data_IF_187960324049
#
_entry.id   IF_187960324049
#
_cell.length_a   1.000
_cell.length_b   1.000
_cell.length_c   1.000
_cell.angle_alpha   90.00
_cell.angle_beta   90.00
_cell.angle_gamma   90.00
#
_symmetry.space_group_name_H-M   'P 1'
#
loop_
_entity.id
_entity.type
_entity.pdbx_description
1 polymer ?
2 non-polymer ?
3 non-polymer ?
4 non-polymer ?
5 water ?
#
# COMPACT_ATOMS: atom_id res chain seq x y z
N UNK A 1 16.99 -19.69 -5.20
CA UNK A 1 16.00 -20.65 -5.76
C UNK A 1 15.46 -20.17 -7.12
N UNK A 2 15.91 -18.99 -7.57
CA UNK A 2 15.46 -18.41 -8.84
C UNK A 2 15.23 -19.42 -9.97
N UNK A 3 16.00 -20.49 -9.94
CA UNK A 3 15.92 -21.53 -10.97
C UNK A 3 14.61 -22.33 -10.94
N UNK A 4 14.00 -22.42 -9.78
CA UNK A 4 12.77 -23.19 -9.60
C UNK A 4 11.53 -22.41 -10.00
N UNK A 5 11.75 -21.12 -10.22
CA UNK A 5 10.71 -20.24 -10.68
C UNK A 5 10.93 -20.34 -12.19
N UNK A 6 10.28 -21.35 -12.77
CA UNK A 6 10.37 -21.60 -14.20
C UNK A 6 10.17 -20.29 -14.96
N UNK A 7 9.21 -19.47 -14.52
CA UNK A 7 8.92 -18.20 -15.18
C UNK A 7 9.85 -17.07 -14.75
N UNK A 8 9.84 -16.73 -13.48
CA UNK A 8 10.65 -15.63 -13.02
C UNK A 8 12.12 -15.66 -13.35
N UNK A 9 12.65 -16.85 -13.65
CA UNK A 9 14.06 -16.96 -13.98
C UNK A 9 14.40 -16.36 -15.33
N UNK A 10 13.43 -15.75 -16.00
CA UNK A 10 13.68 -15.17 -17.31
C UNK A 10 13.50 -13.66 -17.25
N UNK A 11 13.13 -13.14 -16.10
CA UNK A 11 12.86 -11.72 -15.94
C UNK A 11 14.00 -10.80 -15.45
N UNK A 12 13.99 -9.55 -15.89
CA UNK A 12 15.04 -8.61 -15.51
C UNK A 12 15.02 -8.18 -14.05
N UNK A 13 15.00 -9.15 -13.15
CA UNK A 13 14.99 -8.81 -11.73
C UNK A 13 16.23 -9.26 -10.94
N UNK A 14 16.56 -8.50 -9.91
CA UNK A 14 17.70 -8.78 -9.04
C UNK A 14 17.69 -10.23 -8.59
N UNK A 15 18.67 -10.63 -7.78
CA UNK A 15 18.61 -11.98 -7.29
C UNK A 15 18.95 -12.15 -5.84
N UNK A 16 18.68 -13.36 -5.36
CA UNK A 16 18.87 -13.76 -3.97
C UNK A 16 20.30 -13.69 -3.46
N UNK A 17 21.21 -14.17 -4.28
CA UNK A 17 22.65 -14.14 -3.97
C UNK A 17 23.08 -12.68 -4.13
N UNK A 18 23.29 -12.33 -5.40
CA UNK A 18 23.70 -11.02 -5.91
C UNK A 18 23.68 -9.78 -5.00
N UNK A 19 24.85 -9.32 -4.60
CA UNK A 19 24.90 -8.13 -3.79
C UNK A 19 25.21 -7.08 -4.87
N UNK A 20 24.89 -5.83 -4.61
CA UNK A 20 25.10 -4.81 -5.62
C UNK A 20 25.99 -3.67 -5.17
N UNK A 21 26.63 -3.01 -6.15
CA UNK A 21 27.53 -1.86 -5.90
C UNK A 21 26.93 -0.62 -6.58
N UNK A 22 26.47 -0.82 -7.81
CA UNK A 22 25.87 0.25 -8.59
C UNK A 22 24.42 -0.04 -8.99
N UNK A 23 23.50 0.67 -8.35
CA UNK A 23 22.08 0.53 -8.63
C UNK A 23 21.81 1.06 -10.04
N UNK A 24 21.11 0.24 -10.84
CA UNK A 24 20.77 0.62 -12.21
C UNK A 24 19.94 -0.42 -12.95
N UNK A 25 19.46 -0.13 -14.17
CA UNK A 25 18.64 -1.01 -15.03
C UNK A 25 19.24 -2.40 -15.25
N UNK A 26 18.42 -3.40 -15.50
CA UNK A 26 18.95 -4.76 -15.68
C UNK A 26 19.06 -5.16 -17.18
N UNK A 27 18.19 -4.60 -18.03
CA UNK A 27 18.21 -4.91 -19.46
C UNK A 27 19.04 -3.90 -20.24
N UNK A 28 19.61 -4.34 -21.35
CA UNK A 28 20.38 -3.42 -22.19
C UNK A 28 19.24 -2.55 -22.71
N UNK A 29 19.48 -1.23 -22.88
CA UNK A 29 18.41 -0.37 -23.36
C UNK A 29 17.57 -0.89 -24.49
N UNK A 30 16.30 -0.50 -24.44
CA UNK A 30 15.33 -0.84 -25.45
C UNK A 30 14.58 0.44 -25.82
N UNK A 31 13.71 0.31 -26.77
CA UNK A 31 12.99 1.47 -27.19
C UNK A 31 11.66 0.90 -27.66
N UNK A 32 10.60 1.71 -27.59
CA UNK A 32 9.30 1.21 -28.05
C UNK A 32 9.32 0.50 -29.40
N UNK A 33 10.02 1.04 -30.40
CA UNK A 33 10.11 0.40 -31.73
C UNK A 33 10.54 -1.07 -31.59
N UNK A 34 11.20 -1.37 -30.47
CA UNK A 34 11.69 -2.71 -30.15
C UNK A 34 10.61 -3.65 -29.66
N UNK A 35 9.50 -3.08 -29.19
CA UNK A 35 8.43 -3.89 -28.64
C UNK A 35 7.33 -4.29 -29.63
N UNK A 36 6.74 -5.46 -29.39
CA UNK A 36 5.67 -5.94 -30.26
C UNK A 36 4.45 -5.11 -30.09
N UNK A 37 3.72 -4.91 -31.18
CA UNK A 37 2.46 -4.16 -31.13
C UNK A 37 1.31 -5.15 -30.90
N UNK A 38 1.60 -6.45 -30.98
CA UNK A 38 0.59 -7.49 -30.80
C UNK A 38 0.40 -8.16 -29.43
N UNK A 39 -0.80 -7.99 -28.83
CA UNK A 39 -1.12 -8.57 -27.52
C UNK A 39 -0.77 -10.04 -27.59
N UNK A 40 -0.22 -10.57 -26.49
CA UNK A 40 0.20 -11.98 -26.45
C UNK A 40 -0.94 -12.97 -26.68
N UNK A 41 -0.60 -14.26 -26.81
CA UNK A 41 -1.61 -15.30 -27.02
C UNK A 41 -2.18 -15.91 -25.72
N UNK A 42 -3.42 -16.37 -25.83
CA UNK A 42 -4.15 -16.98 -24.73
C UNK A 42 -5.05 -18.03 -25.34
N UNK A 43 -5.21 -19.15 -24.63
CA UNK A 43 -6.09 -20.17 -25.16
C UNK A 43 -7.39 -19.63 -25.74
N UNK A 44 -7.72 -20.21 -26.88
CA UNK A 44 -8.88 -19.86 -27.67
C UNK A 44 -10.14 -19.59 -26.89
N UNK A 45 -10.26 -20.25 -25.76
CA UNK A 45 -11.42 -20.06 -24.90
C UNK A 45 -11.53 -18.63 -24.35
N UNK A 46 -10.38 -17.95 -24.24
CA UNK A 46 -10.31 -16.60 -23.71
C UNK A 46 -9.81 -15.50 -24.66
N UNK A 47 -10.26 -14.29 -24.36
CA UNK A 47 -9.91 -13.09 -25.12
C UNK A 47 -9.45 -11.97 -24.15
N UNK A 48 -8.41 -11.20 -24.52
CA UNK A 48 -7.96 -10.08 -23.67
C UNK A 48 -9.08 -9.07 -23.54
N UNK A 49 -8.92 -8.15 -22.61
CA UNK A 49 -9.95 -7.18 -22.38
C UNK A 49 -9.29 -5.95 -21.78
N UNK A 50 -9.91 -4.78 -21.93
CA UNK A 50 -9.37 -3.55 -21.36
C UNK A 50 -10.53 -2.98 -20.60
N UNK A 51 -10.28 -2.57 -19.37
CA UNK A 51 -11.34 -2.09 -18.52
C UNK A 51 -11.39 -0.57 -18.33
N UNK A 52 -12.50 0.02 -18.77
CA UNK A 52 -12.72 1.43 -18.57
C UNK A 52 -13.43 1.57 -17.22
N UNK A 53 -12.71 2.15 -16.26
CA UNK A 53 -13.19 2.38 -14.90
C UNK A 53 -14.47 3.24 -14.93
N UNK A 54 -14.54 4.15 -15.90
CA UNK A 54 -15.69 5.01 -16.02
C UNK A 54 -16.91 4.31 -16.64
N UNK A 55 -16.73 3.07 -17.07
CA UNK A 55 -17.86 2.31 -17.57
C UNK A 55 -18.42 1.67 -16.27
N UNK A 56 -19.73 1.67 -16.07
CA UNK A 56 -20.26 1.12 -14.84
C UNK A 56 -20.40 -0.38 -14.68
N UNK A 57 -20.53 -1.12 -15.78
CA UNK A 57 -20.68 -2.57 -15.67
C UNK A 57 -19.32 -3.20 -15.83
N UNK A 58 -18.34 -2.37 -16.14
CA UNK A 58 -16.96 -2.85 -16.26
C UNK A 58 -16.29 -2.75 -14.89
N UNK A 59 -16.53 -1.64 -14.20
CA UNK A 59 -15.98 -1.48 -12.89
C UNK A 59 -16.60 -2.65 -12.14
N UNK A 60 -17.91 -2.75 -12.28
CA UNK A 60 -18.68 -3.82 -11.68
C UNK A 60 -18.04 -5.19 -11.92
N UNK A 61 -17.62 -5.49 -13.16
CA UNK A 61 -17.03 -6.81 -13.40
C UNK A 61 -15.81 -7.06 -12.52
N UNK A 62 -14.93 -6.06 -12.42
CA UNK A 62 -13.72 -6.13 -11.62
C UNK A 62 -14.09 -6.22 -10.12
N UNK A 63 -14.74 -5.21 -9.59
CA UNK A 63 -15.17 -5.26 -8.20
C UNK A 63 -15.71 -6.63 -7.79
N UNK A 64 -16.40 -7.30 -8.69
CA UNK A 64 -16.93 -8.60 -8.37
C UNK A 64 -15.80 -9.58 -8.43
N UNK A 65 -15.09 -9.59 -9.53
CA UNK A 65 -13.95 -10.49 -9.67
C UNK A 65 -13.04 -10.57 -8.44
N UNK A 66 -12.58 -9.42 -7.98
CA UNK A 66 -11.68 -9.37 -6.84
C UNK A 66 -12.43 -9.65 -5.54
N UNK A 67 -13.62 -9.08 -5.44
CA UNK A 67 -14.42 -9.33 -4.27
C UNK A 67 -14.61 -10.85 -3.96
N UNK A 68 -14.49 -11.72 -4.96
CA UNK A 68 -14.71 -13.11 -4.69
C UNK A 68 -13.52 -14.01 -4.87
N UNK A 69 -12.45 -13.48 -5.45
CA UNK A 69 -11.26 -14.25 -5.76
C UNK A 69 -9.94 -13.54 -5.43
N UNK A 70 -10.01 -12.40 -4.75
CA UNK A 70 -8.78 -11.71 -4.44
C UNK A 70 -8.10 -12.25 -3.19
N UNK A 71 -7.16 -11.47 -2.65
CA UNK A 71 -6.32 -11.80 -1.50
C UNK A 71 -7.02 -12.00 -0.16
N UNK A 72 -6.71 -13.12 0.49
CA UNK A 72 -7.29 -13.49 1.79
C UNK A 72 -6.21 -13.62 2.86
N UNK A 73 -6.59 -13.82 4.11
CA UNK A 73 -5.54 -13.96 5.10
C UNK A 73 -5.05 -15.37 4.95
N UNK A 74 -3.92 -15.66 5.60
CA UNK A 74 -3.27 -16.96 5.56
C UNK A 74 -4.13 -18.14 5.99
N UNK A 75 -5.26 -17.89 6.63
CA UNK A 75 -6.12 -18.99 7.04
C UNK A 75 -7.47 -18.96 6.35
N UNK A 76 -7.64 -18.01 5.43
CA UNK A 76 -8.89 -17.93 4.69
C UNK A 76 -10.14 -17.82 5.53
N UNK A 77 -10.33 -16.66 6.12
CA UNK A 77 -11.50 -16.46 6.93
C UNK A 77 -11.80 -15.02 6.73
N UNK A 78 -10.87 -14.31 6.09
CA UNK A 78 -11.08 -12.90 5.77
C UNK A 78 -10.59 -12.62 4.39
N UNK A 79 -11.31 -11.78 3.64
CA UNK A 79 -10.84 -11.38 2.33
C UNK A 79 -10.94 -9.86 2.13
N UNK A 80 -10.04 -9.31 1.31
CA UNK A 80 -10.04 -7.87 1.07
C UNK A 80 -11.27 -7.43 0.38
N UNK A 81 -11.87 -6.35 0.85
CA UNK A 81 -13.04 -5.84 0.16
C UNK A 81 -12.75 -4.50 -0.50
N UNK A 82 -12.19 -4.53 -1.71
CA UNK A 82 -11.96 -3.27 -2.41
C UNK A 82 -13.27 -2.78 -3.05
N UNK A 83 -13.78 -1.66 -2.56
CA UNK A 83 -15.03 -1.13 -3.07
C UNK A 83 -14.89 -0.40 -4.40
N UNK A 84 -16.01 -0.24 -5.10
CA UNK A 84 -15.97 0.44 -6.39
C UNK A 84 -15.31 1.80 -6.16
N UNK A 85 -15.75 2.50 -5.11
CA UNK A 85 -15.18 3.80 -4.78
C UNK A 85 -13.65 3.66 -4.76
N UNK A 86 -13.14 2.81 -3.87
CA UNK A 86 -11.72 2.60 -3.73
C UNK A 86 -11.07 2.44 -5.07
N UNK A 87 -11.68 1.64 -5.95
CA UNK A 87 -11.12 1.48 -7.30
C UNK A 87 -11.08 2.84 -8.04
N UNK A 88 -12.14 3.62 -7.86
CA UNK A 88 -12.23 4.90 -8.51
C UNK A 88 -11.15 5.87 -8.13
N UNK A 89 -10.52 5.60 -7.00
CA UNK A 89 -9.45 6.46 -6.48
C UNK A 89 -8.12 5.93 -6.99
N UNK A 90 -7.86 4.65 -6.71
CA UNK A 90 -6.61 3.99 -7.06
C UNK A 90 -6.34 3.68 -8.53
N UNK A 91 -7.38 3.54 -9.32
CA UNK A 91 -7.20 3.20 -10.71
C UNK A 91 -7.28 4.40 -11.60
N UNK A 92 -7.46 5.58 -11.02
CA UNK A 92 -7.53 6.74 -11.88
C UNK A 92 -6.62 7.85 -11.42
N UNK A 93 -5.47 7.49 -10.91
CA UNK A 93 -4.56 8.53 -10.52
C UNK A 93 -4.16 9.29 -11.81
N UNK A 94 -3.50 10.46 -11.66
CA UNK A 94 -3.12 11.17 -12.87
C UNK A 94 -2.21 10.27 -13.71
N UNK A 95 -2.39 10.29 -15.03
CA UNK A 95 -1.56 9.48 -15.90
C UNK A 95 -2.09 8.10 -16.20
N UNK A 96 -3.18 7.71 -15.57
CA UNK A 96 -3.71 6.38 -15.79
C UNK A 96 -4.21 6.18 -17.21
N UNK A 97 -4.18 4.93 -17.62
CA UNK A 97 -4.60 4.55 -18.95
C UNK A 97 -5.47 3.30 -18.80
N UNK A 98 -6.47 3.17 -19.67
CA UNK A 98 -7.38 2.01 -19.72
C UNK A 98 -6.66 0.80 -20.34
N UNK A 99 -5.60 1.06 -21.08
CA UNK A 99 -4.82 0.00 -21.72
C UNK A 99 -3.96 -0.76 -20.74
N UNK A 100 -3.92 -0.26 -19.51
CA UNK A 100 -3.13 -0.85 -18.45
C UNK A 100 -3.99 -1.43 -17.35
N UNK A 101 -5.30 -1.52 -17.62
CA UNK A 101 -6.33 -2.13 -16.75
C UNK A 101 -6.72 -3.33 -17.59
N UNK A 102 -5.82 -4.29 -17.60
CA UNK A 102 -5.97 -5.48 -18.39
C UNK A 102 -6.85 -6.51 -17.73
N UNK A 103 -7.84 -7.00 -18.47
CA UNK A 103 -8.75 -8.02 -18.00
C UNK A 103 -8.55 -9.21 -18.93
N UNK A 104 -9.20 -10.33 -18.62
CA UNK A 104 -9.08 -11.53 -19.44
C UNK A 104 -10.40 -12.24 -19.36
N UNK A 105 -11.33 -11.87 -20.24
CA UNK A 105 -12.66 -12.48 -20.29
C UNK A 105 -12.65 -13.77 -21.05
N UNK A 106 -13.50 -14.72 -20.63
CA UNK A 106 -13.59 -15.98 -21.37
C UNK A 106 -14.49 -15.56 -22.54
N UNK A 107 -14.09 -15.92 -23.76
CA UNK A 107 -14.84 -15.50 -24.94
C UNK A 107 -16.32 -15.94 -24.99
N UNK A 108 -16.60 -17.24 -24.84
CA UNK A 108 -17.98 -17.73 -24.93
C UNK A 108 -19.00 -16.98 -24.07
N UNK A 109 -18.65 -16.75 -22.81
CA UNK A 109 -19.56 -16.05 -21.91
C UNK A 109 -19.17 -14.64 -21.50
N UNK A 110 -17.89 -14.30 -21.68
CA UNK A 110 -17.39 -12.98 -21.33
C UNK A 110 -17.12 -12.81 -19.85
N UNK A 111 -17.30 -13.86 -19.07
CA UNK A 111 -17.08 -13.68 -17.65
C UNK A 111 -15.64 -13.35 -17.39
N UNK A 112 -15.45 -12.21 -16.73
CA UNK A 112 -14.14 -11.70 -16.37
C UNK A 112 -13.55 -12.76 -15.43
N UNK A 113 -12.36 -13.22 -15.76
CA UNK A 113 -11.80 -14.28 -14.98
C UNK A 113 -10.32 -14.02 -14.61
N UNK A 114 -9.83 -12.81 -14.91
CA UNK A 114 -8.44 -12.45 -14.57
C UNK A 114 -8.18 -10.96 -14.74
N UNK A 115 -7.35 -10.39 -13.90
CA UNK A 115 -7.04 -8.97 -13.96
C UNK A 115 -5.63 -8.69 -13.50
N UNK A 116 -5.04 -7.62 -13.99
CA UNK A 116 -3.67 -7.24 -13.60
C UNK A 116 -3.67 -5.76 -13.86
N UNK A 117 -2.99 -4.97 -13.04
CA UNK A 117 -3.02 -3.53 -13.26
C UNK A 117 -1.73 -2.72 -13.09
N UNK A 118 -1.66 -1.58 -13.80
CA UNK A 118 -0.51 -0.64 -13.77
C UNK A 118 -0.92 0.85 -13.89
N UNK A 119 -0.45 1.70 -12.98
CA UNK A 119 -0.67 3.14 -13.08
C UNK A 119 0.77 3.60 -13.03
N UNK A 120 1.11 4.70 -13.75
CA UNK A 120 2.48 5.21 -13.78
C UNK A 120 2.91 6.00 -12.51
N UNK A 121 4.18 5.87 -12.13
CA UNK A 121 4.70 6.59 -10.99
C UNK A 121 6.16 6.87 -11.25
N UNK A 122 6.78 7.81 -10.52
CA UNK A 122 8.21 8.07 -10.68
C UNK A 122 8.88 7.84 -9.33
N UNK A 123 9.71 6.82 -9.30
CA UNK A 123 10.41 6.42 -8.09
C UNK A 123 11.61 7.27 -7.72
N UNK A 124 12.12 7.00 -6.53
CA UNK A 124 13.26 7.70 -6.00
C UNK A 124 14.15 6.69 -5.32
N UNK A 125 14.80 5.82 -6.09
CA UNK A 125 15.71 4.83 -5.54
C UNK A 125 17.08 5.47 -5.15
N UNK A 126 17.25 5.70 -3.85
CA UNK A 126 18.45 6.32 -3.28
C UNK A 126 18.54 7.67 -3.90
N UNK A 127 17.40 8.34 -4.03
CA UNK A 127 17.39 9.66 -4.61
C UNK A 127 17.53 9.77 -6.11
N UNK A 128 17.82 8.64 -6.78
CA UNK A 128 17.95 8.59 -8.24
C UNK A 128 16.61 8.41 -8.95
N UNK A 129 16.12 9.50 -9.55
CA UNK A 129 14.85 9.50 -10.27
C UNK A 129 14.72 8.24 -11.16
N UNK A 130 13.56 7.57 -11.14
CA UNK A 130 13.37 6.38 -12.00
C UNK A 130 11.93 6.26 -12.50
N UNK A 131 11.66 6.70 -13.76
CA UNK A 131 10.32 6.63 -14.34
C UNK A 131 9.85 5.16 -14.45
N UNK A 132 8.90 4.81 -13.58
CA UNK A 132 8.33 3.47 -13.54
C UNK A 132 6.80 3.46 -13.55
N UNK A 133 6.28 2.27 -13.34
CA UNK A 133 4.84 2.06 -13.27
C UNK A 133 4.73 1.29 -11.96
N UNK A 134 3.57 1.38 -11.33
CA UNK A 134 3.35 0.67 -10.07
C UNK A 134 2.33 -0.46 -10.34
N UNK A 135 2.67 -1.69 -9.99
CA UNK A 135 1.75 -2.80 -10.24
C UNK A 135 1.01 -3.32 -9.02
N UNK A 136 -0.26 -3.63 -9.25
CA UNK A 136 -1.13 -4.06 -8.17
C UNK A 136 -2.43 -4.54 -8.78
N UNK A 137 -3.13 -5.39 -8.04
CA UNK A 137 -4.40 -5.98 -8.42
C UNK A 137 -4.33 -7.19 -9.32
N UNK A 138 -3.23 -7.93 -9.27
CA UNK A 138 -3.09 -9.15 -10.04
C UNK A 138 -4.03 -10.14 -9.37
N UNK A 139 -4.97 -10.67 -10.13
CA UNK A 139 -5.95 -11.63 -9.60
C UNK A 139 -6.47 -12.61 -10.63
N UNK A 140 -6.45 -13.89 -10.33
CA UNK A 140 -6.98 -14.83 -11.30
C UNK A 140 -8.14 -15.53 -10.61
N UNK A 141 -9.23 -15.78 -11.33
CA UNK A 141 -10.42 -16.44 -10.76
C UNK A 141 -9.99 -17.70 -10.01
N UNK A 142 -10.71 -18.01 -8.94
CA UNK A 142 -10.37 -19.17 -8.12
C UNK A 142 -10.34 -20.48 -8.85
N UNK A 143 -11.24 -20.66 -9.80
CA UNK A 143 -11.29 -21.87 -10.60
C UNK A 143 -10.26 -21.86 -11.73
N UNK A 144 -9.44 -20.82 -11.82
CA UNK A 144 -8.45 -20.80 -12.86
C UNK A 144 -7.03 -20.80 -12.29
N UNK A 145 -6.87 -21.11 -11.02
CA UNK A 145 -5.53 -21.11 -10.44
C UNK A 145 -4.63 -22.21 -11.01
N UNK A 146 -3.35 -21.95 -10.93
CA UNK A 146 -2.35 -22.85 -11.39
C UNK A 146 -2.30 -23.18 -12.86
N UNK A 147 -3.16 -22.57 -13.69
CA UNK A 147 -3.11 -22.81 -15.17
C UNK A 147 -1.95 -21.96 -15.79
N UNK A 148 -1.12 -21.40 -14.92
CA UNK A 148 0.01 -20.54 -15.27
C UNK A 148 -0.36 -19.50 -16.28
N UNK A 149 -1.39 -18.75 -15.89
CA UNK A 149 -1.95 -17.68 -16.68
C UNK A 149 -1.30 -16.38 -16.24
N UNK A 150 -0.76 -16.38 -15.04
CA UNK A 150 -0.13 -15.20 -14.50
C UNK A 150 1.04 -14.69 -15.34
N UNK A 151 2.07 -15.52 -15.59
CA UNK A 151 3.20 -15.04 -16.39
C UNK A 151 2.80 -14.37 -17.68
N UNK A 152 1.62 -14.75 -18.17
CA UNK A 152 1.10 -14.17 -19.39
C UNK A 152 0.70 -12.76 -19.05
N UNK A 153 -0.16 -12.61 -18.04
CA UNK A 153 -0.65 -11.30 -17.59
C UNK A 153 0.50 -10.34 -17.31
N UNK A 154 1.61 -10.88 -16.82
CA UNK A 154 2.74 -10.06 -16.52
C UNK A 154 3.40 -9.74 -17.87
N UNK A 155 3.81 -10.78 -18.58
CA UNK A 155 4.42 -10.61 -19.88
C UNK A 155 3.65 -9.63 -20.75
N UNK A 156 2.32 -9.59 -20.59
CA UNK A 156 1.45 -8.72 -21.36
C UNK A 156 1.36 -7.30 -20.82
N UNK A 157 1.33 -7.14 -19.51
CA UNK A 157 1.30 -5.78 -18.94
C UNK A 157 2.72 -5.20 -19.09
N UNK A 158 3.74 -6.05 -19.07
CA UNK A 158 5.06 -5.49 -19.23
C UNK A 158 5.13 -4.93 -20.60
N UNK A 159 4.73 -5.74 -21.57
CA UNK A 159 4.76 -5.34 -22.99
C UNK A 159 4.08 -4.00 -23.26
N UNK A 160 2.86 -3.85 -22.78
CA UNK A 160 2.16 -2.61 -23.00
C UNK A 160 2.92 -1.44 -22.42
N UNK A 161 3.42 -1.56 -21.20
CA UNK A 161 4.17 -0.47 -20.61
C UNK A 161 5.49 -0.15 -21.35
N UNK A 162 6.17 -1.15 -21.89
CA UNK A 162 7.41 -0.86 -22.62
C UNK A 162 7.09 0.05 -23.79
N UNK A 163 5.96 -0.25 -24.44
CA UNK A 163 5.43 0.49 -25.59
C UNK A 163 5.16 1.98 -25.30
N UNK A 164 5.22 2.36 -24.02
CA UNK A 164 5.03 3.75 -23.59
C UNK A 164 6.35 4.29 -23.13
N UNK A 165 7.35 3.48 -23.42
CA UNK A 165 8.70 3.83 -23.15
C UNK A 165 9.10 3.78 -21.71
N UNK A 166 8.36 3.05 -20.87
CA UNK A 166 8.74 2.92 -19.45
C UNK A 166 9.32 1.53 -19.35
N UNK A 167 10.32 1.34 -18.50
CA UNK A 167 10.96 0.03 -18.41
C UNK A 167 11.17 -0.51 -17.01
N UNK A 168 10.66 0.21 -16.00
CA UNK A 168 10.82 -0.18 -14.59
C UNK A 168 9.52 -0.23 -13.78
N UNK A 169 9.45 -1.14 -12.81
CA UNK A 169 8.22 -1.22 -12.03
C UNK A 169 8.41 -1.50 -10.57
N UNK A 170 7.49 -0.98 -9.75
CA UNK A 170 7.52 -1.26 -8.32
C UNK A 170 6.33 -2.18 -8.07
N UNK A 171 6.56 -3.35 -7.49
CA UNK A 171 5.43 -4.18 -7.14
C UNK A 171 5.69 -4.81 -5.79
N UNK A 172 4.63 -4.99 -5.00
CA UNK A 172 4.79 -5.62 -3.69
C UNK A 172 3.93 -6.84 -3.72
N UNK A 173 4.36 -7.89 -3.03
CA UNK A 173 3.65 -9.16 -2.91
C UNK A 173 3.98 -9.80 -1.57
N UNK A 174 3.15 -10.69 -1.10
CA UNK A 174 3.44 -11.34 0.16
C UNK A 174 4.45 -12.45 -0.04
N UNK A 175 4.15 -13.37 -0.94
CA UNK A 175 5.07 -14.46 -1.20
C UNK A 175 6.48 -13.97 -1.45
N UNK A 176 7.43 -14.83 -1.20
CA UNK A 176 8.82 -14.48 -1.48
C UNK A 176 9.10 -14.78 -2.95
N UNK A 177 9.88 -13.90 -3.54
CA UNK A 177 10.26 -14.00 -4.94
C UNK A 177 11.60 -13.28 -5.01
N UNK A 178 12.36 -13.49 -6.10
CA UNK A 178 13.64 -12.91 -6.40
C UNK A 178 14.29 -11.76 -5.64
N UNK A 179 13.90 -10.54 -5.90
CA UNK A 179 14.64 -9.49 -5.22
C UNK A 179 13.98 -8.66 -4.15
N UNK A 180 13.61 -9.25 -3.01
CA UNK A 180 12.98 -8.34 -2.06
C UNK A 180 13.94 -7.18 -1.72
N UNK A 181 13.60 -5.98 -2.16
CA UNK A 181 14.42 -4.85 -1.87
C UNK A 181 14.37 -4.68 -0.36
N UNK A 182 13.16 -4.78 0.19
CA UNK A 182 12.93 -4.67 1.63
C UNK A 182 11.73 -5.52 2.07
N UNK A 183 11.40 -5.46 3.35
CA UNK A 183 10.28 -6.20 3.89
C UNK A 183 9.78 -5.44 5.09
N UNK A 184 8.52 -5.68 5.41
CA UNK A 184 7.86 -5.02 6.53
C UNK A 184 6.83 -5.94 7.12
N UNK A 185 6.23 -5.50 8.21
CA UNK A 185 5.22 -6.31 8.86
C UNK A 185 4.00 -5.42 9.13
N UNK A 186 2.79 -5.99 9.01
CA UNK A 186 1.57 -5.26 9.28
C UNK A 186 1.44 -5.38 10.79
N UNK A 187 0.77 -4.42 11.42
CA UNK A 187 0.59 -4.44 12.88
C UNK A 187 -0.86 -4.05 13.07
N UNK A 188 -1.37 -4.11 14.29
CA UNK A 188 -2.78 -3.83 14.49
C UNK A 188 -3.19 -3.11 15.78
N UNK A 189 -3.63 -1.87 15.65
CA UNK A 189 -4.07 -1.16 16.81
C UNK A 189 -5.59 -1.42 16.85
N UNK A 190 -6.05 -2.26 17.80
CA UNK A 190 -7.48 -2.57 17.89
C UNK A 190 -8.30 -1.35 18.23
N UNK A 191 -9.40 -1.14 17.52
CA UNK A 191 -10.29 -0.01 17.83
C UNK A 191 -11.50 -0.63 18.55
N UNK A 192 -12.03 -1.72 17.99
CA UNK A 192 -13.14 -2.46 18.61
C UNK A 192 -12.64 -3.82 18.99
N UNK A 193 -11.84 -3.89 20.06
CA UNK A 193 -11.26 -5.16 20.48
C UNK A 193 -12.30 -6.30 20.60
N UNK A 194 -13.40 -6.08 21.33
CA UNK A 194 -14.42 -7.13 21.51
C UNK A 194 -14.95 -7.77 20.21
N UNK A 195 -15.15 -6.96 19.19
CA UNK A 195 -15.63 -7.44 17.91
C UNK A 195 -14.52 -8.17 17.24
N UNK A 196 -13.31 -7.62 17.26
CA UNK A 196 -12.18 -8.32 16.66
C UNK A 196 -12.15 -9.72 17.28
N UNK A 197 -12.35 -9.74 18.59
CA UNK A 197 -12.34 -10.98 19.29
C UNK A 197 -13.52 -11.82 18.82
N UNK A 198 -14.72 -11.24 18.77
CA UNK A 198 -15.88 -12.03 18.36
C UNK A 198 -15.86 -12.53 16.95
N UNK A 199 -14.90 -12.14 16.11
CA UNK A 199 -14.82 -12.68 14.74
C UNK A 199 -13.44 -13.33 14.43
N UNK A 200 -12.67 -13.60 15.50
CA UNK A 200 -11.37 -14.25 15.41
C UNK A 200 -10.27 -13.56 14.66
N UNK A 201 -10.24 -12.23 14.79
CA UNK A 201 -9.17 -11.44 14.21
C UNK A 201 -8.06 -11.58 15.23
N UNK A 202 -8.48 -11.71 16.51
CA UNK A 202 -7.65 -11.96 17.69
C UNK A 202 -8.28 -12.94 18.72
N UNK A 203 -7.46 -13.29 19.71
CA UNK A 203 -7.90 -14.20 20.75
C UNK A 203 -7.74 -13.46 22.05
N UNK A 204 -7.88 -14.17 23.15
CA UNK A 204 -7.72 -13.53 24.42
C UNK A 204 -6.42 -14.02 25.05
N UNK A 205 -5.47 -13.11 25.28
CA UNK A 205 -4.21 -13.50 25.88
C UNK A 205 -4.50 -14.00 27.30
N UNK A 206 -3.83 -15.07 27.70
CA UNK A 206 -4.12 -15.58 29.00
C UNK A 206 -3.83 -14.66 30.16
N UNK A 207 -4.64 -14.81 31.19
CA UNK A 207 -4.53 -14.00 32.39
C UNK A 207 -5.38 -12.78 32.17
N UNK A 208 -5.94 -12.68 30.97
CA UNK A 208 -6.79 -11.55 30.66
C UNK A 208 -8.26 -11.88 30.47
N UNK A 209 -9.06 -10.85 30.60
CA UNK A 209 -10.48 -10.94 30.42
C UNK A 209 -10.87 -9.86 29.41
N UNK A 210 -11.99 -10.11 28.71
CA UNK A 210 -12.48 -9.15 27.71
C UNK A 210 -12.41 -7.78 28.33
N UNK A 211 -12.89 -7.59 29.56
CA UNK A 211 -12.83 -6.25 30.17
C UNK A 211 -11.41 -5.71 30.15
N UNK A 212 -10.49 -6.54 30.60
CA UNK A 212 -9.11 -6.17 30.64
C UNK A 212 -8.77 -5.70 29.24
N UNK A 213 -8.72 -6.61 28.28
CA UNK A 213 -8.42 -6.17 26.94
C UNK A 213 -9.27 -4.97 26.47
N UNK A 214 -10.57 -5.00 26.66
CA UNK A 214 -11.41 -3.89 26.19
C UNK A 214 -10.97 -2.54 26.78
N UNK A 215 -10.53 -2.56 28.04
CA UNK A 215 -10.07 -1.36 28.75
C UNK A 215 -8.65 -1.03 28.28
N UNK A 216 -7.82 -2.07 28.19
CA UNK A 216 -6.47 -1.89 27.71
C UNK A 216 -6.47 -1.10 26.39
N UNK A 217 -7.36 -1.43 25.44
CA UNK A 217 -7.39 -0.74 24.15
C UNK A 217 -8.30 0.49 23.99
N UNK A 218 -8.79 1.03 25.10
CA UNK A 218 -9.71 2.17 25.05
C UNK A 218 -9.15 3.45 24.46
N UNK A 219 -10.00 4.15 23.71
CA UNK A 219 -9.62 5.40 23.04
C UNK A 219 -10.54 6.61 23.24
N UNK A 220 -9.96 7.78 23.56
CA UNK A 220 -10.69 9.02 23.76
C UNK A 220 -11.69 9.27 22.61
N UNK A 221 -12.84 9.87 22.92
CA UNK A 221 -13.87 10.14 21.94
C UNK A 221 -13.59 11.33 21.07
N UNK A 222 -12.58 12.11 21.45
CA UNK A 222 -12.19 13.29 20.71
C UNK A 222 -10.67 13.32 20.68
N UNK A 223 -10.13 13.67 19.51
CA UNK A 223 -8.70 13.73 19.35
C UNK A 223 -8.11 14.69 20.39
N UNK A 224 -6.82 14.54 20.66
CA UNK A 224 -6.11 15.36 21.64
C UNK A 224 -5.03 16.16 20.93
N UNK A 225 -5.42 17.02 20.00
CA UNK A 225 -4.43 17.84 19.34
C UNK A 225 -5.03 19.10 18.72
N UNK A 226 -4.39 20.22 19.07
CA UNK A 226 -4.76 21.55 18.62
C UNK A 226 -4.07 21.83 17.30
N UNK A 227 -4.88 22.25 16.34
CA UNK A 227 -4.37 22.51 15.01
C UNK A 227 -4.82 21.35 14.15
N UNK A 228 -5.24 20.27 14.83
CA UNK A 228 -5.71 19.06 14.18
C UNK A 228 -7.01 19.36 13.42
N UNK A 229 -6.86 19.35 12.09
CA UNK A 229 -7.94 19.65 11.18
C UNK A 229 -7.72 18.73 9.98
N UNK A 230 -8.75 18.58 9.14
CA UNK A 230 -8.68 17.71 7.97
C UNK A 230 -8.33 18.46 6.70
N UNK A 231 -7.21 18.11 6.09
CA UNK A 231 -6.72 18.71 4.85
C UNK A 231 -7.74 19.30 3.88
N UNK A 232 -7.30 20.35 3.18
CA UNK A 232 -8.10 21.05 2.19
C UNK A 232 -7.16 21.40 1.04
N UNK A 233 -7.73 21.84 -0.09
CA UNK A 233 -6.91 22.21 -1.26
C UNK A 233 -5.92 23.30 -0.92
N UNK A 234 -6.42 24.34 -0.25
CA UNK A 234 -5.65 25.48 0.16
C UNK A 234 -4.30 25.14 0.75
N UNK A 235 -4.20 23.96 1.38
CA UNK A 235 -2.97 23.53 2.06
C UNK A 235 -1.89 22.92 1.18
N UNK A 236 -2.33 22.22 0.13
CA UNK A 236 -1.44 21.50 -0.77
C UNK A 236 0.02 21.93 -0.78
N UNK A 237 0.25 23.14 -1.28
CA UNK A 237 1.58 23.68 -1.43
C UNK A 237 2.49 23.59 -0.21
N UNK A 238 2.02 24.10 0.92
CA UNK A 238 2.80 24.07 2.17
C UNK A 238 2.98 22.62 2.59
N UNK A 239 1.87 21.88 2.52
CA UNK A 239 1.80 20.47 2.86
C UNK A 239 2.71 19.69 1.95
N UNK A 240 2.41 19.80 0.66
CA UNK A 240 3.18 19.13 -0.36
C UNK A 240 4.63 19.48 -0.20
N UNK A 241 4.91 20.73 0.13
CA UNK A 241 6.30 21.06 0.29
C UNK A 241 6.82 20.37 1.55
N UNK A 242 5.94 20.27 2.56
CA UNK A 242 6.25 19.65 3.85
C UNK A 242 6.47 18.16 3.76
N UNK A 243 5.57 17.51 3.03
CA UNK A 243 5.65 16.08 2.80
C UNK A 243 6.98 15.80 2.10
N UNK A 244 7.16 16.48 0.96
CA UNK A 244 8.34 16.40 0.11
C UNK A 244 9.62 16.44 0.93
N UNK A 245 9.61 17.39 1.87
CA UNK A 245 10.73 17.61 2.77
C UNK A 245 10.95 16.39 3.63
N UNK A 246 9.89 16.01 4.35
CA UNK A 246 9.92 14.87 5.28
C UNK A 246 10.42 13.55 4.66
N UNK A 247 9.77 13.17 3.56
CA UNK A 247 10.08 11.92 2.86
C UNK A 247 11.46 11.87 2.27
N UNK A 248 12.12 13.03 2.26
CA UNK A 248 13.48 13.15 1.74
C UNK A 248 14.29 12.09 2.44
N UNK A 249 13.91 11.90 3.68
CA UNK A 249 14.52 10.98 4.59
C UNK A 249 14.69 9.51 4.17
N UNK A 250 13.85 9.01 3.26
CA UNK A 250 13.94 7.58 2.90
C UNK A 250 14.58 7.16 1.58
N UNK A 251 15.30 6.03 1.60
CA UNK A 251 15.96 5.53 0.41
C UNK A 251 15.05 5.10 -0.76
N UNK A 252 13.78 4.82 -0.49
CA UNK A 252 12.85 4.39 -1.55
C UNK A 252 11.50 5.08 -1.40
N UNK A 253 11.16 5.92 -2.37
CA UNK A 253 9.92 6.67 -2.29
C UNK A 253 9.27 6.91 -3.63
N UNK A 254 8.13 7.59 -3.60
CA UNK A 254 7.49 7.89 -4.84
C UNK A 254 7.77 9.37 -4.95
N UNK A 255 7.95 9.88 -6.16
CA UNK A 255 8.23 11.29 -6.34
C UNK A 255 7.02 11.96 -6.91
N UNK A 256 6.04 12.20 -6.04
CA UNK A 256 4.76 12.81 -6.39
C UNK A 256 4.87 14.17 -7.04
N UNK A 257 4.14 14.40 -8.11
CA UNK A 257 4.15 15.72 -8.69
C UNK A 257 3.21 16.34 -7.69
N UNK A 258 2.69 17.53 -7.97
CA UNK A 258 1.77 18.14 -7.02
C UNK A 258 0.36 17.60 -7.28
N UNK A 259 -0.01 17.41 -8.55
CA UNK A 259 -1.35 16.91 -8.90
C UNK A 259 -1.53 15.46 -8.44
N UNK A 260 -0.62 14.57 -8.86
CA UNK A 260 -0.68 13.17 -8.46
C UNK A 260 -0.26 13.13 -6.99
N UNK A 261 -0.92 13.97 -6.18
CA UNK A 261 -0.66 14.12 -4.74
C UNK A 261 -2.01 14.52 -4.18
N UNK A 262 -2.48 15.66 -4.67
CA UNK A 262 -3.75 16.18 -4.27
C UNK A 262 -4.79 15.06 -4.43
N UNK A 263 -4.72 14.35 -5.55
CA UNK A 263 -5.62 13.24 -5.88
C UNK A 263 -5.46 12.10 -4.90
N UNK A 264 -4.19 11.88 -4.57
CA UNK A 264 -3.83 10.82 -3.67
C UNK A 264 -4.32 11.13 -2.23
N UNK A 265 -4.45 12.42 -1.89
CA UNK A 265 -4.85 12.80 -0.55
C UNK A 265 -6.19 13.46 -0.28
N UNK A 266 -6.92 13.81 -1.32
CA UNK A 266 -8.23 14.43 -1.15
C UNK A 266 -9.12 13.69 -2.15
N UNK A 267 -10.04 12.88 -1.63
CA UNK A 267 -10.88 12.09 -2.51
C UNK A 267 -12.15 12.78 -2.90
N UNK A 268 -12.82 12.22 -3.92
CA UNK A 268 -14.08 12.75 -4.46
C UNK A 268 -14.99 13.17 -3.31
N UNK A 269 -15.24 14.48 -3.23
CA UNK A 269 -16.09 15.12 -2.21
C UNK A 269 -17.49 14.51 -2.05
N UNK A 270 -18.13 14.14 -3.16
CA UNK A 270 -19.46 13.56 -3.13
C UNK A 270 -19.69 12.54 -2.00
N UNK A 271 -18.94 11.45 -2.03
CA UNK A 271 -19.03 10.34 -1.09
C UNK A 271 -19.29 10.58 0.42
N UNK A 272 -20.19 9.77 1.00
CA UNK A 272 -20.60 9.79 2.42
C UNK A 272 -19.63 8.99 3.29
N UNK A 273 -19.67 9.27 4.58
CA UNK A 273 -18.80 8.61 5.55
C UNK A 273 -18.59 7.11 5.31
N UNK A 274 -19.67 6.36 5.13
CA UNK A 274 -19.55 4.92 4.97
C UNK A 274 -18.99 4.50 3.63
N UNK A 275 -18.64 5.48 2.80
CA UNK A 275 -18.13 5.17 1.47
C UNK A 275 -16.70 5.64 1.30
N UNK A 276 -16.42 6.77 1.91
CA UNK A 276 -15.12 7.42 1.84
C UNK A 276 -13.92 6.48 1.87
N UNK A 277 -12.89 6.82 1.11
CA UNK A 277 -11.73 5.96 1.04
C UNK A 277 -10.47 6.52 1.68
N UNK A 278 -10.16 7.79 1.43
CA UNK A 278 -8.94 8.37 1.99
C UNK A 278 -9.21 9.41 3.08
N UNK A 279 -8.50 9.30 4.18
CA UNK A 279 -8.68 10.23 5.27
C UNK A 279 -7.34 10.93 5.50
N UNK A 280 -7.28 12.18 5.05
CA UNK A 280 -6.07 12.99 5.17
C UNK A 280 -6.31 14.12 6.16
N UNK A 281 -5.30 14.35 7.01
CA UNK A 281 -5.34 15.39 8.06
C UNK A 281 -4.08 16.20 8.16
N UNK A 282 -4.24 17.37 8.78
CA UNK A 282 -3.15 18.33 8.97
C UNK A 282 -3.32 19.23 10.24
N UNK A 283 -2.19 19.74 10.74
CA UNK A 283 -2.18 20.60 11.91
C UNK A 283 -1.76 22.05 11.68
N UNK A 284 -2.78 22.91 11.56
CA UNK A 284 -2.63 24.37 11.35
C UNK A 284 -2.41 25.20 12.61
N UNK A 285 -1.17 25.58 12.85
CA UNK A 285 -0.86 26.39 14.01
C UNK A 285 -1.43 27.84 13.87
N UNK A 286 -1.62 28.56 14.99
CA UNK A 286 -2.16 29.92 15.08
C UNK A 286 -1.78 30.83 13.92
N UNK A 287 -0.46 30.95 13.73
CA UNK A 287 0.15 31.74 12.66
C UNK A 287 -0.10 31.12 11.31
N UNK A 288 -0.75 29.96 11.32
CA UNK A 288 -1.08 29.29 10.08
C UNK A 288 -0.14 28.22 9.63
N UNK A 289 1.16 28.51 9.66
CA UNK A 289 2.19 27.56 9.24
C UNK A 289 1.83 26.17 9.75
N UNK A 290 0.97 25.46 9.00
CA UNK A 290 0.55 24.11 9.39
C UNK A 290 1.84 23.32 9.56
N UNK A 291 1.94 22.57 10.65
CA UNK A 291 3.15 21.81 10.94
C UNK A 291 3.02 20.28 10.84
N UNK A 292 1.77 19.80 10.84
CA UNK A 292 1.55 18.38 10.81
C UNK A 292 0.65 17.80 9.72
N UNK A 293 1.02 16.61 9.25
CA UNK A 293 0.21 15.93 8.24
C UNK A 293 0.28 14.40 8.22
N UNK A 294 -0.89 13.79 8.17
CA UNK A 294 -0.99 12.34 8.05
C UNK A 294 -2.32 11.97 7.42
N UNK A 295 -2.30 10.79 6.78
CA UNK A 295 -3.41 10.23 6.07
C UNK A 295 -3.54 8.74 6.39
N UNK A 296 -4.68 8.21 5.96
CA UNK A 296 -4.99 6.79 6.10
C UNK A 296 -6.19 6.51 5.20
N UNK A 297 -6.36 5.28 4.80
CA UNK A 297 -7.48 4.99 3.96
C UNK A 297 -8.22 3.81 4.55
N UNK A 298 -9.39 3.53 3.98
CA UNK A 298 -10.24 2.46 4.45
C UNK A 298 -10.32 1.34 3.42
N UNK A 299 -10.06 0.13 3.90
CA UNK A 299 -10.07 -1.06 3.05
C UNK A 299 -10.44 -2.26 3.91
N UNK A 300 -11.75 -2.50 4.09
CA UNK A 300 -12.33 -3.59 4.89
C UNK A 300 -12.01 -4.98 4.49
N UNK A 301 -12.44 -5.88 5.34
CA UNK A 301 -12.32 -7.32 5.12
C UNK A 301 -13.76 -7.82 4.96
N UNK A 302 -13.93 -8.81 4.11
CA UNK A 302 -15.21 -9.47 3.95
C UNK A 302 -14.96 -10.57 5.00
N UNK A 303 -15.72 -10.62 6.09
CA UNK A 303 -15.47 -11.69 7.03
C UNK A 303 -16.15 -12.93 6.47
N UNK A 304 -15.43 -13.82 5.81
CA UNK A 304 -16.06 -15.05 5.29
C UNK A 304 -16.27 -15.86 6.54
N UNK A 305 -17.24 -16.78 6.54
CA UNK A 305 -17.38 -17.67 7.71
C UNK A 305 -17.94 -17.11 9.01
N UNK A 306 -18.56 -15.95 9.02
CA UNK A 306 -19.06 -15.64 10.33
C UNK A 306 -20.50 -15.18 10.37
N UNK A 307 -21.17 -15.74 11.36
CA UNK A 307 -22.56 -15.49 11.61
C UNK A 307 -22.73 -14.30 12.50
N UNK A 308 -21.78 -14.01 13.38
CA UNK A 308 -22.00 -12.82 14.20
C UNK A 308 -21.80 -11.53 13.38
N UNK A 309 -20.90 -11.58 12.38
CA UNK A 309 -20.65 -10.42 11.54
C UNK A 309 -20.22 -10.72 10.12
N UNK A 310 -20.51 -9.79 9.21
CA UNK A 310 -20.18 -10.03 7.80
C UNK A 310 -19.07 -9.14 7.26
N UNK A 311 -18.80 -8.03 7.93
CA UNK A 311 -17.77 -7.12 7.47
C UNK A 311 -16.87 -6.62 8.59
N UNK A 312 -15.60 -6.38 8.26
CA UNK A 312 -14.63 -5.84 9.22
C UNK A 312 -14.15 -4.50 8.71
N UNK A 313 -14.26 -3.46 9.53
CA UNK A 313 -13.82 -2.13 9.17
C UNK A 313 -12.35 -2.01 9.50
N UNK A 314 -11.52 -1.68 8.52
CA UNK A 314 -10.09 -1.58 8.77
C UNK A 314 -9.56 -0.27 8.20
N UNK A 315 -8.73 0.43 8.96
CA UNK A 315 -8.18 1.65 8.41
C UNK A 315 -6.70 1.48 8.29
N UNK A 316 -6.14 1.58 7.07
CA UNK A 316 -4.68 1.46 6.84
C UNK A 316 -4.01 2.86 6.90
N UNK A 317 -3.07 3.04 7.83
CA UNK A 317 -2.36 4.32 7.98
C UNK A 317 -1.62 4.52 6.70
N UNK A 318 -1.86 5.65 6.03
CA UNK A 318 -1.23 5.89 4.74
C UNK A 318 0.07 6.66 4.91
N UNK A 319 0.09 7.86 4.32
CA UNK A 319 1.25 8.75 4.33
C UNK A 319 1.13 9.77 5.47
N UNK A 320 2.25 10.28 5.93
CA UNK A 320 2.26 11.28 6.99
C UNK A 320 3.56 12.11 6.96
N UNK A 321 3.55 13.27 7.62
CA UNK A 321 4.76 14.10 7.68
C UNK A 321 4.77 15.14 8.84
N UNK A 322 5.98 15.35 9.40
CA UNK A 322 6.19 16.27 10.53
C UNK A 322 7.62 16.85 10.58
N UNK A 323 7.66 18.14 10.96
CA UNK A 323 8.89 18.95 11.08
C UNK A 323 9.73 18.79 12.34
N UNK A 324 9.19 18.10 13.34
CA UNK A 324 9.89 17.89 14.60
C UNK A 324 11.42 17.70 14.44
N UNK A 325 11.89 16.46 14.32
CA UNK A 325 13.33 16.16 14.27
C UNK A 325 14.32 16.96 13.39
N UNK A 326 13.96 17.21 12.15
CA UNK A 326 14.87 17.89 11.23
C UNK A 326 15.32 19.33 11.50
N UNK A 327 14.41 20.18 11.97
CA UNK A 327 14.74 21.56 12.23
C UNK A 327 15.68 21.57 13.42
N UNK A 328 15.86 20.38 13.99
CA UNK A 328 16.69 20.13 15.15
C UNK A 328 18.12 19.67 14.85
N UNK A 329 18.28 18.55 14.14
CA UNK A 329 19.63 18.07 13.90
C UNK A 329 19.97 17.87 12.45
N UNK A 330 21.03 17.10 12.23
CA UNK A 330 21.51 16.76 10.90
C UNK A 330 21.38 15.23 10.73
N UNK A 331 21.92 14.49 11.70
CA UNK A 331 21.85 13.03 11.75
C UNK A 331 20.51 12.72 12.42
N UNK A 332 19.96 11.50 12.26
CA UNK A 332 18.71 11.22 12.94
C UNK A 332 19.01 11.05 14.42
N UNK A 333 20.19 11.56 14.79
CA UNK A 333 20.75 11.57 16.15
C UNK A 333 19.77 11.57 17.31
N UNK A 334 20.03 10.71 18.30
CA UNK A 334 19.24 10.51 19.50
C UNK A 334 18.38 11.68 19.97
N UNK A 335 19.01 12.72 20.48
CA UNK A 335 18.22 13.85 20.98
C UNK A 335 17.15 14.31 19.99
N UNK A 336 17.31 13.92 18.72
CA UNK A 336 16.37 14.32 17.68
C UNK A 336 15.41 13.20 17.33
N UNK A 337 15.91 11.97 17.41
CA UNK A 337 15.14 10.77 17.12
C UNK A 337 13.94 10.79 18.05
N UNK A 338 14.20 10.82 19.36
CA UNK A 338 13.15 10.82 20.37
C UNK A 338 12.32 12.08 20.28
N UNK A 339 12.88 13.09 19.63
CA UNK A 339 12.19 14.36 19.43
C UNK A 339 10.99 14.12 18.48
N UNK A 340 11.25 13.33 17.42
CA UNK A 340 10.24 12.95 16.43
C UNK A 340 9.16 12.13 17.16
N UNK A 341 9.64 11.02 17.72
CA UNK A 341 8.85 10.04 18.45
C UNK A 341 7.61 10.61 19.09
N UNK A 342 7.85 11.38 20.14
CA UNK A 342 6.80 12.00 20.93
C UNK A 342 5.79 12.76 20.08
N UNK A 343 6.25 13.36 19.00
CA UNK A 343 5.39 14.12 18.12
C UNK A 343 4.58 13.12 17.30
N UNK A 344 5.26 12.05 16.85
CA UNK A 344 4.64 10.98 16.07
C UNK A 344 3.65 10.27 16.95
N UNK A 345 4.15 9.71 18.03
CA UNK A 345 3.29 9.04 18.97
C UNK A 345 2.09 9.89 19.29
N UNK A 346 2.15 11.14 18.93
CA UNK A 346 1.02 11.96 19.26
C UNK A 346 0.04 12.11 18.13
N UNK A 347 0.57 12.02 16.92
CA UNK A 347 -0.20 12.15 15.69
C UNK A 347 -1.06 10.93 15.52
N UNK A 348 -0.39 9.83 15.21
CA UNK A 348 -1.03 8.54 15.01
C UNK A 348 -2.07 8.23 16.08
N UNK A 349 -1.80 8.63 17.32
CA UNK A 349 -2.76 8.36 18.38
C UNK A 349 -4.08 8.97 17.92
N UNK A 350 -4.01 10.18 17.36
CA UNK A 350 -5.22 10.84 16.88
C UNK A 350 -5.69 10.17 15.60
N UNK A 351 -4.79 9.45 14.95
CA UNK A 351 -5.16 8.74 13.74
C UNK A 351 -6.11 7.63 14.24
N UNK A 352 -5.70 6.98 15.33
CA UNK A 352 -6.50 5.91 15.90
C UNK A 352 -7.83 6.40 16.46
N UNK A 353 -7.85 7.64 16.96
CA UNK A 353 -9.09 8.22 17.47
C UNK A 353 -9.93 8.55 16.25
N UNK A 354 -9.29 9.18 15.29
CA UNK A 354 -9.95 9.52 14.05
C UNK A 354 -10.53 8.25 13.35
N UNK A 355 -9.67 7.25 13.12
CA UNK A 355 -10.08 6.03 12.44
C UNK A 355 -11.19 5.34 13.18
N UNK A 356 -11.04 5.27 14.51
CA UNK A 356 -12.03 4.60 15.31
C UNK A 356 -13.36 5.32 15.10
N UNK A 357 -13.31 6.65 15.14
CA UNK A 357 -14.54 7.43 15.01
C UNK A 357 -15.21 7.28 13.65
N UNK A 358 -14.44 6.88 12.63
CA UNK A 358 -14.97 6.72 11.27
C UNK A 358 -15.56 5.32 11.11
N UNK A 359 -15.55 4.56 12.19
CA UNK A 359 -16.03 3.19 12.18
C UNK A 359 -15.06 2.17 11.64
N UNK A 360 -13.84 2.17 12.15
CA UNK A 360 -12.86 1.22 11.69
C UNK A 360 -12.69 0.38 12.94
N UNK A 361 -12.79 -0.94 12.80
CA UNK A 361 -12.66 -1.87 13.90
C UNK A 361 -11.24 -2.20 14.31
N UNK A 362 -10.28 -1.87 13.44
CA UNK A 362 -8.88 -2.13 13.70
C UNK A 362 -8.10 -1.16 12.87
N UNK A 363 -6.98 -0.71 13.42
CA UNK A 363 -6.13 0.24 12.71
C UNK A 363 -4.77 -0.39 12.42
N UNK A 364 -4.44 -0.49 11.15
CA UNK A 364 -3.21 -1.13 10.71
C UNK A 364 -2.02 -0.23 10.29
N UNK A 365 -0.80 -0.76 10.39
CA UNK A 365 0.41 -0.02 9.95
C UNK A 365 1.57 -0.99 9.66
N UNK A 366 2.57 -0.51 8.93
CA UNK A 366 3.67 -1.37 8.49
C UNK A 366 5.14 -1.39 8.96
N UNK A 367 5.56 -0.77 10.04
CA UNK A 367 7.02 -0.90 10.34
C UNK A 367 7.92 -0.37 9.20
N UNK A 368 7.34 0.42 8.30
CA UNK A 368 8.12 1.03 7.24
C UNK A 368 8.17 2.49 7.71
N UNK A 369 9.01 3.32 7.05
CA UNK A 369 9.17 4.74 7.43
C UNK A 369 9.60 4.84 8.91
N UNK A 370 9.03 5.79 9.63
CA UNK A 370 9.41 5.87 11.02
C UNK A 370 8.34 5.28 11.87
N UNK A 371 7.53 4.41 11.27
CA UNK A 371 6.47 3.76 12.03
C UNK A 371 6.96 3.21 13.37
N UNK A 372 8.14 2.62 13.37
CA UNK A 372 8.72 2.03 14.55
C UNK A 372 8.82 2.87 15.82
N UNK A 373 8.80 4.19 15.70
CA UNK A 373 8.91 4.99 16.90
C UNK A 373 7.63 4.92 17.71
N UNK A 374 6.48 4.99 17.05
CA UNK A 374 5.17 4.94 17.72
C UNK A 374 4.45 3.58 17.83
N UNK A 375 4.74 2.62 16.95
CA UNK A 375 4.03 1.34 17.02
C UNK A 375 3.93 0.81 18.42
N UNK A 376 4.92 0.02 18.84
CA UNK A 376 4.90 -0.53 20.20
C UNK A 376 4.31 0.44 21.21
N UNK A 377 4.80 1.67 21.25
CA UNK A 377 4.24 2.60 22.21
C UNK A 377 2.74 2.71 22.08
N UNK A 378 2.23 3.04 20.88
CA UNK A 378 0.79 3.18 20.64
C UNK A 378 -0.08 1.90 20.61
N UNK A 379 0.51 0.77 20.95
CA UNK A 379 -0.23 -0.47 21.03
C UNK A 379 -0.57 -1.16 19.71
N UNK A 380 0.29 -0.99 18.73
CA UNK A 380 0.09 -1.66 17.47
C UNK A 380 0.69 -3.04 17.60
N UNK A 381 -0.15 -4.08 17.59
CA UNK A 381 0.37 -5.42 17.74
C UNK A 381 0.92 -6.04 16.47
N UNK A 382 1.74 -7.07 16.62
CA UNK A 382 2.34 -7.80 15.50
C UNK A 382 1.37 -8.63 14.67
N UNK A 383 1.28 -8.32 13.39
CA UNK A 383 0.37 -9.07 12.51
C UNK A 383 0.98 -10.39 12.12
N UNK A 384 0.20 -11.26 11.51
CA UNK A 384 0.74 -12.53 11.11
C UNK A 384 1.18 -12.45 9.68
N UNK A 385 0.95 -11.30 9.03
CA UNK A 385 1.34 -11.19 7.64
C UNK A 385 2.43 -10.18 7.36
N UNK A 386 3.16 -10.40 6.29
CA UNK A 386 4.26 -9.47 5.96
C UNK A 386 4.13 -9.00 4.52
N UNK A 387 4.78 -7.90 4.19
CA UNK A 387 4.78 -7.36 2.82
C UNK A 387 6.23 -7.17 2.27
N UNK A 388 6.48 -7.70 1.08
CA UNK A 388 7.77 -7.58 0.38
C UNK A 388 7.71 -6.59 -0.79
N UNK A 389 8.61 -5.61 -0.84
CA UNK A 389 8.62 -4.67 -1.92
C UNK A 389 9.60 -5.17 -2.96
N UNK A 390 9.30 -4.96 -4.23
CA UNK A 390 10.19 -5.43 -5.30
C UNK A 390 10.31 -4.39 -6.42
N UNK A 391 11.35 -4.56 -7.23
CA UNK A 391 11.63 -3.66 -8.34
C UNK A 391 11.85 -4.50 -9.59
N UNK A 392 11.12 -4.17 -10.65
CA UNK A 392 11.24 -4.91 -11.90
C UNK A 392 12.21 -4.12 -12.74
N UNK A 393 13.25 -4.82 -13.22
CA UNK A 393 14.31 -4.25 -14.05
C UNK A 393 15.15 -3.18 -13.31
N UNK A 394 15.70 -3.53 -12.17
CA UNK A 394 16.50 -2.57 -11.46
C UNK A 394 17.26 -3.16 -10.30
N UNK A 395 18.57 -2.86 -10.27
CA UNK A 395 19.54 -3.23 -9.22
C UNK A 395 19.39 -2.22 -8.09
N UNK A 396 18.81 -2.61 -6.97
CA UNK A 396 18.70 -1.67 -5.88
C UNK A 396 19.48 -2.19 -4.67
N UNK A 397 20.02 -1.29 -3.87
CA UNK A 397 20.73 -1.74 -2.70
C UNK A 397 19.65 -2.02 -1.67
N UNK A 398 19.68 -3.17 -0.99
CA UNK A 398 18.65 -3.46 0.01
C UNK A 398 18.37 -2.31 0.97
N UNK A 399 17.10 -1.93 1.04
CA UNK A 399 16.72 -0.86 1.92
C UNK A 399 16.00 -1.35 3.19
N UNK A 400 15.68 -0.45 4.12
CA UNK A 400 15.13 -0.90 5.40
C UNK A 400 13.66 -0.77 5.69
N UNK A 401 13.05 -1.89 6.04
CA UNK A 401 11.66 -1.93 6.44
C UNK A 401 11.85 -2.39 7.87
N UNK A 402 11.65 -1.47 8.82
CA UNK A 402 11.85 -1.66 10.28
C UNK A 402 11.90 -2.97 11.09
N UNK A 403 12.51 -4.03 10.58
CA UNK A 403 12.53 -5.31 11.29
C UNK A 403 13.87 -5.87 11.84
N UNK A 404 14.01 -6.00 13.15
CA UNK A 404 15.24 -6.63 13.61
C UNK A 404 15.01 -8.06 13.11
N UNK A 405 16.08 -8.84 12.95
CA UNK A 405 16.10 -10.25 12.50
C UNK A 405 15.06 -11.22 13.11
N UNK A 406 14.54 -10.84 14.27
CA UNK A 406 13.52 -11.62 14.96
C UNK A 406 12.16 -10.93 14.63
N UNK A 407 12.08 -10.35 13.44
CA UNK A 407 10.89 -9.65 13.00
C UNK A 407 10.35 -8.71 14.06
N UNK A 408 11.24 -8.20 14.91
CA UNK A 408 10.86 -7.26 15.93
C UNK A 408 11.02 -5.85 15.36
N UNK A 409 10.16 -4.94 15.79
CA UNK A 409 10.25 -3.58 15.31
C UNK A 409 11.67 -3.16 15.66
N UNK A 410 12.43 -2.67 14.68
CA UNK A 410 13.80 -2.17 14.88
C UNK A 410 13.62 -0.69 15.23
N UNK A 411 13.44 -0.44 16.53
CA UNK A 411 13.19 0.89 17.07
C UNK A 411 14.34 1.87 16.90
N UNK A 412 15.55 1.34 16.84
CA UNK A 412 16.77 2.13 16.69
C UNK A 412 16.94 2.60 15.27
N UNK A 413 17.19 1.63 14.41
CA UNK A 413 17.38 1.82 12.99
C UNK A 413 16.02 1.57 12.38
N UNK A 414 15.31 2.65 12.09
CA UNK A 414 13.96 2.52 11.54
C UNK A 414 13.77 1.88 10.15
N UNK A 415 13.16 2.59 9.21
CA UNK A 415 12.91 2.07 7.85
C UNK A 415 13.22 3.02 6.69
N UNK A 416 13.96 2.54 5.69
CA UNK A 416 14.29 3.39 4.55
C UNK A 416 13.20 3.43 3.49
N UNK A 417 12.26 2.49 3.61
CA UNK A 417 11.17 2.41 2.66
C UNK A 417 10.20 3.56 2.89
N UNK A 418 9.95 4.32 1.84
CA UNK A 418 9.06 5.45 1.94
C UNK A 418 7.69 5.29 1.32
N UNK A 419 7.53 4.45 0.28
CA UNK A 419 6.21 4.27 -0.35
C UNK A 419 5.27 3.53 0.55
N UNK A 420 3.99 3.54 0.17
CA UNK A 420 2.98 2.80 0.90
C UNK A 420 1.92 2.43 -0.13
N UNK A 421 2.01 1.17 -0.55
CA UNK A 421 1.11 0.57 -1.51
C UNK A 421 -0.30 0.60 -0.97
N UNK A 422 -1.24 0.51 -1.90
CA UNK A 422 -2.66 0.48 -1.61
C UNK A 422 -3.18 -0.98 -1.69
#
# INVERSE_FOLDING_TARGET
>A
AMKDHKFWRTQPVKDFDEKVVEEGPIDKPKTPEDISDKPLPLLSSFEWCSIDVDNKKQLEDVFVLLNENYVEDRDAGFRFNYTKEFFNWALKSPGWKKDWHIGVRVKETQKLVAFISAIPVTLGVRGKQVPSVEINFLCVHKQLRSKRLTPVLIKEITRRVNKCDIWHALYTAGIVLPAPVSTCRYTHRPLNWKKLYEVDFTGLPDGHTEEDMIAENALPAKTKTAGLRKLKKEDIDQVFELFKRYQSRFELIQIFTKEEFEHNFIGEESLPLDKQVIFSYVVEQPDGKITDFFSFYSLPFTILNNTKYKDLGIGYLYYYATDADFQFKDRFDPKATKALKTRLCELIYDACILAKNANMDVFNALTSQDNTLFLDDLKFGPGDGFLNFYLFNYRAKPITGGLNPDNSNDIKRRSNVGVVML
#
